data_IF_769960597035
#
_entry.id   IF_769960597035
#
_cell.length_a   1.000
_cell.length_b   1.000
_cell.length_c   1.000
_cell.angle_alpha   90.00
_cell.angle_beta   90.00
_cell.angle_gamma   90.00
#
_symmetry.space_group_name_H-M   'P 1'
#
loop_
_entity.id
_entity.type
_entity.pdbx_description
1 polymer ?
#
# COMPACT_ATOMS: atom_id res chain seq x y z
N UNK A 1 -6.74 -34.82 2.47
CA UNK A 1 -5.60 -34.19 1.95
C UNK A 1 -4.43 -33.81 2.87
N UNK A 2 -3.30 -34.05 3.28
CA UNK A 2 -2.71 -33.51 4.39
C UNK A 2 -2.07 -31.68 3.72
N UNK A 3 -2.84 -30.65 4.18
CA UNK A 3 -2.36 -29.07 4.27
C UNK A 3 -1.34 -29.58 4.64
N UNK A 4 -0.40 -29.00 3.56
CA UNK A 4 1.60 -28.70 3.94
C UNK A 4 1.29 -27.26 4.68
N UNK A 5 2.11 -27.39 5.50
CA UNK A 5 2.10 -26.41 6.53
C UNK A 5 3.51 -25.11 5.36
N UNK A 6 2.96 -24.18 4.97
CA UNK A 6 4.14 -23.43 4.21
C UNK A 6 4.61 -23.06 6.25
N UNK A 7 6.11 -23.07 6.17
CA UNK A 7 6.68 -22.40 7.11
C UNK A 7 6.95 -21.27 7.10
N UNK A 8 6.81 -20.61 7.74
CA UNK A 8 7.00 -18.98 7.08
C UNK A 8 8.39 -18.89 8.34
N UNK A 9 9.54 -17.94 7.89
CA UNK A 9 10.34 -17.77 8.49
C UNK A 9 10.39 -16.93 9.67
N UNK A 10 10.34 -16.65 10.57
CA UNK A 10 10.13 -15.55 12.04
C UNK A 10 11.16 -14.04 11.59
N UNK A 11 12.12 -14.25 11.08
CA UNK A 11 13.14 -13.16 10.74
C UNK A 11 12.33 -12.73 9.65
N UNK A 12 11.81 -12.91 8.35
CA UNK A 12 11.23 -12.25 7.17
C UNK A 12 9.91 -11.91 7.48
N UNK A 13 8.99 -12.85 8.26
CA UNK A 13 8.07 -11.33 9.02
C UNK A 13 8.02 -10.76 10.06
N UNK A 14 9.04 -10.73 11.04
CA UNK A 14 9.84 -9.46 11.27
C UNK A 14 9.89 -8.62 10.69
N UNK A 15 10.95 -8.16 9.60
CA UNK A 15 11.04 -7.80 8.65
C UNK A 15 10.06 -7.39 7.53
N UNK A 16 8.78 -7.53 7.05
CA UNK A 16 7.72 -7.12 6.89
C UNK A 16 7.09 -6.36 7.40
N UNK A 17 6.80 -6.94 9.21
CA UNK A 17 6.22 -5.88 10.20
C UNK A 17 6.72 -4.76 9.94
N UNK A 18 8.01 -4.83 9.90
CA UNK A 18 8.54 -3.27 10.54
C UNK A 18 9.09 -2.26 9.30
N UNK A 19 8.24 -2.72 7.66
CA UNK A 19 8.18 -2.38 6.81
C UNK A 19 6.73 -1.04 7.19
N UNK A 20 7.51 0.63 6.56
CA UNK A 20 6.53 1.40 6.28
C UNK A 20 5.99 1.62 4.74
N UNK A 21 5.49 2.25 4.61
CA UNK A 21 5.80 2.64 2.96
C UNK A 21 6.39 3.94 2.89
N UNK A 22 7.31 3.65 2.22
CA UNK A 22 8.24 4.45 1.17
C UNK A 22 7.59 4.97 -0.44
N UNK A 23 8.27 5.70 -0.90
CA UNK A 23 8.33 6.38 -2.69
C UNK A 23 8.67 5.11 -3.30
N UNK A 24 9.12 4.47 -3.07
CA UNK A 24 9.87 3.28 -4.12
C UNK A 24 9.00 2.61 -3.96
N UNK A 25 7.79 2.30 -3.32
CA UNK A 25 6.92 0.87 -3.40
C UNK A 25 5.55 0.93 -4.44
N UNK A 26 5.91 2.77 -5.08
CA UNK A 26 5.15 2.47 -5.87
C UNK A 26 5.88 1.97 -7.47
N UNK A 27 6.49 1.76 -7.68
CA UNK A 27 7.76 0.58 -8.43
C UNK A 27 8.14 -0.26 -8.44
N UNK A 28 7.92 -1.13 -7.09
CA UNK A 28 8.00 -1.95 -6.85
C UNK A 28 7.20 -3.44 -7.40
N UNK A 29 7.42 -4.68 -7.48
CA UNK A 29 6.89 -5.51 -8.33
C UNK A 29 6.80 -6.68 -7.67
N UNK A 30 6.64 -6.45 -6.09
CA UNK A 30 6.22 -7.53 -5.21
C UNK A 30 4.87 -6.85 -4.90
N UNK A 31 4.36 -8.28 -4.47
CA UNK A 31 2.80 -7.95 -3.84
C UNK A 31 2.75 -7.01 -2.82
N UNK A 32 3.21 -7.27 -2.08
CA UNK A 32 3.57 -5.79 -0.57
C UNK A 32 3.92 -4.61 -1.13
N UNK A 33 4.25 -4.37 -1.88
CA UNK A 33 4.85 -3.51 -2.45
C UNK A 33 3.59 -2.22 -3.04
N UNK A 34 3.27 -3.66 -4.04
CA UNK A 34 1.84 -2.98 -4.99
C UNK A 34 1.04 -2.45 -3.33
N UNK A 35 0.96 -3.09 -2.86
CA UNK A 35 -0.55 -3.34 -1.66
C UNK A 35 -0.17 -1.93 -0.99
N UNK A 36 0.66 -1.79 -0.40
CA UNK A 36 1.62 -0.09 0.14
C UNK A 36 1.58 0.48 -0.52
N UNK A 37 1.52 1.05 -2.06
CA UNK A 37 1.08 1.88 -2.52
C UNK A 37 -0.22 2.47 -3.26
N UNK A 38 -0.98 0.89 -3.26
CA UNK A 38 -2.18 1.09 -3.59
C UNK A 38 -3.15 1.79 -2.27
N UNK A 39 -2.94 1.22 -1.12
CA UNK A 39 -3.38 1.73 0.55
C UNK A 39 -2.89 3.33 0.57
N UNK A 40 -1.65 3.70 -0.14
CA UNK A 40 -1.43 5.32 0.26
C UNK A 40 -2.31 6.02 -0.75
N UNK A 41 -2.41 5.58 -2.41
CA UNK A 41 -2.92 6.17 -2.79
C UNK A 41 -4.10 6.02 -2.52
N UNK A 42 -5.10 5.36 -1.87
CA UNK A 42 -6.87 5.32 -1.53
C UNK A 42 -6.37 6.64 -0.66
N UNK A 43 -5.93 6.36 0.56
CA UNK A 43 -6.11 7.05 1.50
C UNK A 43 -5.40 8.97 0.96
N UNK A 44 -4.82 9.02 0.23
CA UNK A 44 -4.08 10.21 -0.40
C UNK A 44 -5.20 10.62 -1.41
N UNK A 45 -6.08 10.34 -1.72
CA UNK A 45 -7.68 10.36 -2.75
C UNK A 45 -8.91 11.22 -1.69
N UNK A 46 -8.87 9.61 -0.94
CA UNK A 46 -9.44 10.13 0.33
C UNK A 46 -9.77 10.98 1.02
N UNK A 47 -8.13 11.59 1.36
CA UNK A 47 -8.07 12.90 2.09
C UNK A 47 -7.75 14.16 1.04
N UNK A 48 -7.57 14.11 -0.09
CA UNK A 48 -7.65 14.91 -1.32
C UNK A 48 -9.22 15.07 -1.92
N UNK A 49 -9.87 14.38 -2.29
CA UNK A 49 -11.36 14.55 -2.52
C UNK A 49 -12.11 14.75 -1.22
N UNK A 50 -11.69 14.32 0.02
CA UNK A 50 -12.97 15.00 1.50
C UNK A 50 -12.47 16.87 1.90
N UNK A 51 -11.35 17.21 1.53
CA UNK A 51 -10.59 18.39 1.74
C UNK A 51 -11.05 19.30 0.55
N UNK A 52 -11.16 20.75 1.02
CA UNK A 52 -11.74 21.82 0.73
C UNK A 52 -10.79 22.30 -1.04
N UNK A 53 -9.60 21.87 -0.44
CA UNK A 53 -8.67 21.36 -1.84
C UNK A 53 -9.24 21.07 -3.05
N UNK A 54 -10.19 20.43 -3.00
CA UNK A 54 -10.63 19.67 -4.07
C UNK A 54 -11.41 20.87 -5.20
N UNK A 55 -10.56 21.84 -5.65
CA UNK A 55 -10.70 22.40 -6.80
C UNK A 55 -11.58 21.67 -7.53
N UNK A 56 -12.94 22.11 -7.84
CA UNK A 56 -13.69 21.77 -8.69
C UNK A 56 -13.36 22.54 -10.13
N UNK A 57 -12.59 21.53 -10.61
CA UNK A 57 -12.43 22.50 -12.12
C UNK A 57 -13.69 22.24 -12.83
N UNK A 58 -14.36 23.67 -12.72
CA UNK A 58 -15.74 23.67 -13.56
C UNK A 58 -14.66 24.44 -14.52
N UNK A 59 -14.38 23.33 -15.64
CA UNK A 59 -14.40 23.51 -17.11
C UNK A 59 -15.47 23.76 -17.70
N UNK A 60 -15.58 25.44 -17.60
CA UNK A 60 -16.09 26.23 -18.68
C UNK A 60 -15.96 25.81 -20.18
#
# INVERSE_FOLDING_TARGET
MPKKQNKVNPEDSRNIAERNFEPENYSGNTQFDQGMAETHEQVSDDYHEGTIDRKLKNKK
#
